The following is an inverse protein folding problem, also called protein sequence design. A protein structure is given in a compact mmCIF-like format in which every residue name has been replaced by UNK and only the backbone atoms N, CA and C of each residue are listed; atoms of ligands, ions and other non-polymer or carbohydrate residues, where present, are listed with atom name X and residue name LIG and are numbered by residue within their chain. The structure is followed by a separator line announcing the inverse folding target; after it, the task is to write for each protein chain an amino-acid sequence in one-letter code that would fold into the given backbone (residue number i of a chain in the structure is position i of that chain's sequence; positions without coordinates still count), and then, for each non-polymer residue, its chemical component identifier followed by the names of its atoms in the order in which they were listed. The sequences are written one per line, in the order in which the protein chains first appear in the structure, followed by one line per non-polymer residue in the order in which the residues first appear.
data_IF_340662195134
#
_entry.id   IF_340662195134
#
_cell.length_a   1.000
_cell.length_b   1.000
_cell.length_c   1.000
_cell.angle_alpha   90.00
_cell.angle_beta   90.00
_cell.angle_gamma   90.00
#
_symmetry.space_group_name_H-M   'P 1'
#
loop_
_entity.id
_entity.type
_entity.pdbx_description
1 polymer ?
#
# COMPACT_ATOMS: atom_id res chain seq x y z
N UNK A 1 8.01 6.17 16.69
CA UNK A 1 7.76 5.72 15.91
C UNK A 1 8.05 6.36 14.23
N UNK A 2 9.05 5.64 13.58
CA UNK A 2 9.78 5.87 12.64
C UNK A 2 8.76 7.27 11.63
N UNK A 3 9.74 7.83 11.34
CA UNK A 3 8.40 8.73 10.11
C UNK A 3 9.38 8.85 8.90
N UNK A 4 8.67 9.05 7.58
CA UNK A 4 9.84 9.20 6.55
C UNK A 4 8.64 10.42 5.98
N UNK A 5 9.73 11.05 5.09
CA UNK A 5 9.07 12.35 4.73
C UNK A 5 9.51 11.98 2.66
N UNK A 6 7.77 12.21 2.06
CA UNK A 6 7.75 11.79 0.66
C UNK A 6 7.05 12.83 0.29
N UNK A 7 7.34 13.88 -0.80
CA UNK A 7 6.72 15.50 -1.30
C UNK A 7 6.36 16.26 -0.55
N UNK A 8 7.24 15.88 0.94
CA UNK A 8 6.59 16.98 2.02
C UNK A 8 5.71 16.49 3.30
N UNK A 9 5.18 15.47 2.57
CA UNK A 9 4.02 14.52 3.57
C UNK A 9 5.24 13.71 4.26
N UNK A 10 4.76 13.89 6.21
CA UNK A 10 5.47 13.20 7.09
C UNK A 10 4.28 11.83 7.23
N UNK A 11 4.65 10.69 6.82
CA UNK A 11 4.17 9.52 6.64
C UNK A 11 4.65 8.27 7.71
N UNK A 12 3.94 7.99 8.56
CA UNK A 12 4.43 7.26 9.62
C UNK A 12 4.86 5.68 9.44
N UNK A 13 6.15 5.42 9.95
CA UNK A 13 6.27 4.14 10.10
C UNK A 13 6.45 3.08 11.19
N UNK A 14 5.39 2.08 11.31
CA UNK A 14 5.63 1.01 11.73
C UNK A 14 6.55 -0.20 11.80
N UNK A 15 7.10 -0.46 12.26
CA UNK A 15 8.41 -1.55 12.57
C UNK A 15 7.52 -2.60 12.87
N UNK A 16 7.33 -3.53 12.68
CA UNK A 16 7.09 -5.20 13.31
C UNK A 16 8.29 -6.07 12.60
N UNK A 17 8.47 -6.68 13.89
CA UNK A 17 9.77 -7.78 13.33
C UNK A 17 10.49 -7.79 12.36
N UNK A 18 10.96 -8.21 11.38
CA UNK A 18 12.02 -7.75 10.07
C UNK A 18 11.30 -6.88 9.33
N UNK A 19 9.86 -6.96 9.32
CA UNK A 19 9.16 -5.72 8.00
C UNK A 19 8.93 -4.37 8.72
N UNK A 20 9.23 -3.37 7.58
CA UNK A 20 8.60 -1.61 7.63
C UNK A 20 7.48 -1.80 7.09
N UNK A 21 6.01 -1.29 7.84
CA UNK A 21 4.75 -0.86 7.21
C UNK A 21 4.78 0.77 7.00
N UNK A 22 3.99 1.12 5.98
CA UNK A 22 4.22 2.61 5.62
C UNK A 22 2.22 2.98 6.45
N UNK A 23 2.05 4.04 6.92
CA UNK A 23 0.61 3.96 7.29
C UNK A 23 0.30 4.86 5.92
N UNK A 24 -0.63 3.83 5.34
CA UNK A 24 -1.91 4.31 4.06
C UNK A 24 -2.66 5.18 4.90
N UNK A 25 -3.25 5.46 5.89
CA UNK A 25 -3.72 6.45 6.48
C UNK A 25 -3.67 7.85 6.45
N UNK A 26 -2.29 8.15 6.78
CA UNK A 26 -1.37 8.79 6.51
C UNK A 26 -1.36 9.75 5.27
N UNK A 27 -1.42 9.04 3.78
CA UNK A 27 -1.14 9.29 2.74
C UNK A 27 -2.88 9.50 2.05
N UNK A 28 -3.69 8.97 2.59
CA UNK A 28 -4.96 9.08 2.52
C UNK A 28 -5.66 10.72 2.71
N UNK A 29 -4.98 10.66 3.89
CA UNK A 29 -5.75 12.21 4.54
C UNK A 29 -4.82 13.33 3.77
N UNK A 30 -3.84 13.27 3.22
CA UNK A 30 -2.93 14.32 2.52
C UNK A 30 -4.14 14.13 1.74
N UNK A 31 -4.55 13.68 0.76
CA UNK A 31 -5.27 13.29 -0.09
C UNK A 31 -6.62 14.01 0.00
N UNK A 32 -7.68 13.84 0.67
CA UNK A 32 -8.37 14.04 1.40
C UNK A 32 -8.70 13.98 2.65
N UNK A 33 -9.25 14.80 3.52
CA UNK A 33 -9.00 14.58 4.95
C UNK A 33 -10.40 14.64 5.85
N UNK A 34 -11.64 14.53 4.82
CA UNK A 34 -13.00 14.44 5.40
C UNK A 34 -12.99 12.84 4.57
N UNK A 35 -13.17 12.55 3.52
CA UNK A 35 -13.32 11.16 2.88
C UNK A 35 -11.79 10.12 2.50
N UNK A 36 -11.37 10.34 3.50
CA UNK A 36 -10.16 9.13 4.32
C UNK A 36 -10.43 8.03 3.54
N UNK A 37 -11.48 7.47 4.21
CA UNK A 37 -12.09 5.78 4.38
C UNK A 37 -12.92 5.92 2.72
N UNK A 38 -13.42 7.18 2.08
CA UNK A 38 -13.12 6.66 0.88
C UNK A 38 -12.32 6.67 -0.43
N UNK A 39 -11.37 7.07 -0.15
CA UNK A 39 -9.98 7.21 -0.81
C UNK A 39 -9.19 6.04 -0.70
N UNK A 40 -9.32 5.60 0.41
CA UNK A 40 -8.90 4.40 0.84
C UNK A 40 -9.21 2.85 -0.06
N UNK A 41 -10.94 3.03 0.18
CA UNK A 41 -11.81 2.32 -0.65
C UNK A 41 -11.61 2.53 -2.07
N UNK A 42 -11.53 3.62 -2.80
CA UNK A 42 -11.05 3.75 -4.59
C UNK A 42 -9.78 3.17 -4.73
N UNK A 43 -9.18 3.30 -3.94
CA UNK A 43 -8.05 2.68 -4.20
C UNK A 43 -8.23 1.28 -4.47
N UNK A 44 -8.17 0.69 -2.99
CA UNK A 44 -8.56 -1.23 -3.02
C UNK A 44 -9.56 -1.59 -4.08
N UNK A 45 -10.23 -0.83 -4.63
CA UNK A 45 -11.08 -1.26 -5.60
C UNK A 45 -10.58 -1.31 -7.26
N UNK A 46 -9.99 -0.14 -7.60
CA UNK A 46 -8.99 -0.23 -8.93
C UNK A 46 -8.17 -1.43 -9.17
N UNK A 47 -8.71 -2.47 -10.13
CA UNK A 47 -7.74 -3.19 -10.70
C UNK A 47 -6.46 -2.60 -10.88
N UNK A 48 -6.40 -1.19 -11.51
CA UNK A 48 -5.01 -0.96 -11.58
C UNK A 48 -4.19 -0.65 -10.60
N UNK A 49 -4.84 -0.48 -9.36
CA UNK A 49 -3.88 -0.11 -7.56
C UNK A 49 -3.58 -1.65 -7.24
N UNK A 50 -4.45 -2.38 -8.05
CA UNK A 50 -4.01 -4.19 -7.09
C UNK A 50 -3.26 -4.15 -8.03
N UNK A 51 -3.07 -4.32 -9.33
CA UNK A 51 -2.14 -4.80 -10.32
C UNK A 51 -0.47 -4.00 -10.27
N UNK A 52 -1.07 -2.59 -9.57
CA UNK A 52 0.19 -2.10 -9.50
C UNK A 52 1.33 -2.70 -7.69
N UNK A 53 0.25 -3.05 -7.24
CA UNK A 53 0.93 -3.47 -5.80
C UNK A 53 1.17 -4.83 -6.00
N UNK A 54 0.78 -6.04 -7.14
CA UNK A 54 1.16 -6.58 -7.59
C UNK A 54 2.31 -7.14 -7.96
N UNK A 55 2.95 -6.16 -8.73
CA UNK A 55 3.83 -6.02 -9.51
C UNK A 55 4.93 -5.33 -8.75
N UNK A 56 4.67 -4.70 -7.54
CA UNK A 56 5.30 -4.22 -6.41
C UNK A 56 6.27 -5.14 -5.45
N UNK A 57 4.85 -6.09 -5.42
CA UNK A 57 5.16 -7.56 -4.39
C UNK A 57 6.03 -8.69 -5.38
N UNK A 58 5.83 -8.75 -6.91
CA UNK A 58 6.71 -9.65 -7.53
C UNK A 58 8.30 -8.85 -7.49
N UNK A 59 8.33 -8.00 -7.24
CA UNK A 59 9.95 -7.54 -7.36
C UNK A 59 10.52 -7.31 -6.09
N UNK A 60 10.01 -7.19 -4.58
CA UNK A 60 10.56 -6.84 -3.71
C UNK A 60 10.46 -8.13 -2.45
N UNK A 61 9.43 -9.19 -2.99
CA UNK A 61 8.71 -10.06 -1.94
C UNK A 61 9.25 -11.48 -3.04
N UNK A 62 10.07 -12.30 -2.76
CA UNK A 62 10.55 -13.55 -3.88
C UNK A 62 9.98 -14.84 -3.59
N UNK A 63 8.80 -14.92 -2.39
CA UNK A 63 7.79 -15.82 -1.95
C UNK A 63 6.27 -15.63 -2.73
N UNK A 64 6.15 -14.60 -3.36
CA UNK A 64 4.98 -13.74 -3.42
C UNK A 64 4.32 -14.20 -4.78
N UNK A 65 3.48 -15.20 -4.12
CA UNK A 65 1.83 -15.91 -4.76
C UNK A 65 0.70 -15.44 -5.52
N UNK A 66 0.84 -14.45 -6.37
CA UNK A 66 -0.63 -14.27 -7.00
C UNK A 66 -1.57 -15.37 -7.36
N UNK A 67 -2.78 -14.91 -6.20
CA UNK A 67 -3.90 -16.24 -6.79
C UNK A 67 -4.32 -16.11 -8.08
N UNK A 68 -4.53 -14.33 -8.72
CA UNK A 68 -5.46 -14.59 -9.92
C UNK A 68 -4.41 -14.49 -11.14
N UNK A 69 -2.89 -14.64 -10.85
CA UNK A 69 -1.94 -14.96 -12.30
C UNK A 69 -2.03 -16.58 -12.15
N UNK A 70 -2.13 -17.16 -11.18
CA UNK A 70 -2.09 -18.64 -11.58
C UNK A 70 -3.31 -19.36 -11.92
N UNK A 71 -3.10 -19.66 -13.06
CA UNK A 71 -4.46 -20.26 -14.00
C UNK A 71 -4.79 -21.65 -12.74
N UNK A 72 -6.30 -21.65 -12.20
CA UNK A 72 -6.71 -22.86 -11.46
C UNK A 72 -6.13 -24.27 -11.97
N UNK A 73 -6.13 -25.12 -11.01
CA UNK A 73 -6.42 -26.33 -11.60
C UNK A 73 -6.95 -26.88 -12.46
#
# INVERSE_FOLDING_TARGET
MKKIIAKGLQITVLSQNENDYILLTDIARHKDSERTDYVIQNWMRTVFAIDFLGIWERINNPNFNPPHLNPRP
#
